data_IF_946975747056
#
_entry.id   IF_946975747056
#
_cell.length_a   1.000
_cell.length_b   1.000
_cell.length_c   1.000
_cell.angle_alpha   90.00
_cell.angle_beta   90.00
_cell.angle_gamma   90.00
#
_symmetry.space_group_name_H-M   'P 1'
#
loop_
_entity.id
_entity.type
_entity.pdbx_description
1 polymer ?
#
# COMPACT_ATOMS: atom_id res chain seq x y z
N UNK A 1 0.40 -30.19 -4.05
CA UNK A 1 0.86 -29.19 -3.92
C UNK A 1 1.29 -29.31 -2.20
N UNK A 2 2.63 -29.30 -1.94
CA UNK A 2 2.66 -29.51 -0.80
C UNK A 2 3.75 -28.36 -0.07
N UNK A 3 2.78 -27.25 0.42
CA UNK A 3 3.58 -26.35 0.61
C UNK A 3 4.13 -26.32 2.69
N UNK A 4 3.45 -27.66 2.70
CA UNK A 4 4.52 -28.05 4.15
C UNK A 4 6.05 -28.39 4.08
N UNK A 5 6.33 -28.68 2.92
CA UNK A 5 7.83 -28.02 2.53
C UNK A 5 8.51 -26.82 3.41
N UNK A 6 7.98 -26.06 3.34
CA UNK A 6 8.15 -24.74 4.30
C UNK A 6 8.30 -24.87 5.60
N UNK A 7 7.22 -25.85 6.01
CA UNK A 7 6.93 -26.17 7.55
C UNK A 7 8.33 -27.26 7.83
N UNK A 8 8.69 -27.77 6.84
CA UNK A 8 10.37 -28.99 7.31
C UNK A 8 11.66 -28.37 7.17
N UNK A 9 11.11 -27.01 7.09
CA UNK A 9 12.26 -26.30 6.60
C UNK A 9 12.25 -25.31 8.05
N UNK A 10 11.59 -24.34 8.41
CA UNK A 10 11.13 -23.61 9.29
C UNK A 10 10.60 -24.32 10.52
N UNK A 11 11.30 -23.90 11.69
CA UNK A 11 10.73 -24.21 12.91
C UNK A 11 9.05 -23.97 13.38
N UNK A 12 8.44 -25.15 13.62
CA UNK A 12 6.90 -25.02 13.67
C UNK A 12 6.66 -24.32 15.39
N UNK A 13 7.66 -23.84 16.30
CA UNK A 13 7.88 -23.43 17.27
C UNK A 13 7.23 -21.44 17.25
N UNK A 14 6.15 -21.03 16.77
CA UNK A 14 6.32 -19.57 17.10
C UNK A 14 4.95 -19.36 17.44
N UNK A 15 4.23 -17.90 17.82
CA UNK A 15 3.28 -17.20 18.53
C UNK A 15 1.95 -16.91 17.22
N UNK A 16 2.82 -16.78 15.84
CA UNK A 16 1.35 -16.85 14.93
C UNK A 16 1.07 -17.54 14.13
N UNK A 17 -0.08 -17.14 14.42
CA UNK A 17 -1.15 -18.35 13.61
C UNK A 17 -1.21 -18.20 12.30
N UNK A 18 -1.54 -19.90 11.93
CA UNK A 18 -1.84 -20.51 10.46
C UNK A 18 -3.38 -20.25 10.20
N UNK A 19 -3.58 -19.26 9.43
CA UNK A 19 -5.45 -19.18 9.05
C UNK A 19 -5.88 -20.83 8.76
N UNK A 20 -6.90 -21.06 9.85
CA UNK A 20 -7.90 -22.24 9.41
C UNK A 20 -7.23 -23.88 9.03
N UNK A 21 -6.01 -23.82 10.16
CA UNK A 21 -5.15 -24.97 9.96
C UNK A 21 -4.55 -25.21 11.30
N UNK A 22 -5.80 -25.95 11.86
CA UNK A 22 -5.79 -27.04 13.08
C UNK A 22 -5.00 -26.44 14.22
N UNK A 23 -5.42 -25.41 14.77
CA UNK A 23 -4.52 -24.53 15.57
C UNK A 23 -3.18 -24.59 15.77
N UNK A 24 -3.06 -24.61 14.37
CA UNK A 24 -1.20 -24.18 13.78
C UNK A 24 -0.70 -23.42 14.12
N UNK A 25 0.65 -22.81 14.88
CA UNK A 25 1.20 -21.61 15.08
C UNK A 25 2.62 -22.28 14.52
N UNK A 26 3.12 -20.89 13.91
CA UNK A 26 4.55 -20.97 13.10
C UNK A 26 5.10 -19.35 13.42
N UNK A 27 6.40 -18.93 13.33
CA UNK A 27 7.39 -17.71 13.37
C UNK A 27 6.24 -16.65 12.68
N UNK A 28 6.57 -15.53 12.90
CA UNK A 28 5.42 -14.55 11.99
C UNK A 28 5.63 -14.34 10.74
N UNK A 29 7.11 -14.34 10.04
CA UNK A 29 7.52 -14.58 8.79
C UNK A 29 7.00 -15.60 8.19
N UNK A 30 7.05 -17.22 8.04
CA UNK A 30 6.25 -18.02 8.04
C UNK A 30 4.78 -17.62 8.07
N UNK A 31 4.05 -17.22 9.16
CA UNK A 31 2.77 -17.13 9.34
C UNK A 31 2.61 -15.80 7.48
N UNK A 32 3.12 -14.89 7.74
CA UNK A 32 2.97 -14.32 6.69
C UNK A 32 3.08 -14.81 5.20
N UNK A 33 4.02 -15.65 4.52
CA UNK A 33 4.35 -15.91 3.91
C UNK A 33 2.93 -17.26 3.47
N UNK A 34 2.87 -17.90 4.16
CA UNK A 34 1.58 -19.01 4.12
C UNK A 34 0.70 -18.16 3.62
N UNK A 35 -0.02 -17.62 4.75
CA UNK A 35 -1.51 -16.87 4.80
C UNK A 35 -1.76 -16.17 4.09
N UNK A 36 -0.91 -15.28 3.72
CA UNK A 36 -0.45 -14.13 1.91
C UNK A 36 -0.80 -15.18 0.77
N UNK A 37 -0.02 -16.49 0.74
CA UNK A 37 -0.56 -17.58 -0.68
C UNK A 37 -1.83 -17.99 -0.59
N UNK A 38 -2.15 -18.40 0.89
CA UNK A 38 -3.31 -18.70 1.27
C UNK A 38 -4.74 -17.66 0.72
N UNK A 39 -4.41 -16.42 0.95
CA UNK A 39 -5.39 -15.42 0.08
C UNK A 39 -5.63 -15.19 -1.39
N UNK A 40 -4.16 -15.21 -1.60
CA UNK A 40 -4.28 -14.71 -2.86
C UNK A 40 -4.58 -16.27 -4.03
N UNK A 41 -4.97 -17.33 -2.89
CA UNK A 41 -4.59 -18.79 -3.74
C UNK A 41 -5.58 -18.79 -4.94
N UNK A 42 -7.08 -18.25 -4.68
CA UNK A 42 -8.21 -18.39 -6.04
C UNK A 42 -8.18 -17.20 -6.62
N UNK A 43 -7.18 -15.98 -6.53
CA UNK A 43 -7.90 -14.50 -6.61
C UNK A 43 -9.18 -14.15 -6.76
N UNK A 44 -9.84 -14.57 -5.52
CA UNK A 44 -11.28 -13.81 -4.84
C UNK A 44 -10.98 -12.91 -3.85
N UNK A 45 -9.97 -12.12 -3.82
CA UNK A 45 -9.65 -11.29 -2.95
C UNK A 45 -9.46 -9.76 -3.62
N UNK A 46 -9.37 -8.37 -3.05
CA UNK A 46 -9.96 -7.68 -3.22
C UNK A 46 -8.63 -6.85 -4.68
N UNK A 47 -9.01 -5.87 -5.57
CA UNK A 47 -8.67 -5.06 -6.64
C UNK A 47 -8.84 -4.04 -6.54
N UNK A 48 -7.40 -3.32 -6.90
CA UNK A 48 -7.76 -1.80 -6.95
C UNK A 48 -7.29 -1.55 -8.35
N UNK A 49 -8.17 -1.22 -9.34
CA UNK A 49 -8.08 -0.98 -10.51
C UNK A 49 -7.36 -0.07 -11.07
N UNK A 50 -6.75 1.39 -10.70
CA UNK A 50 -6.10 2.06 -10.54
C UNK A 50 -4.57 1.76 -10.73
N UNK A 51 -4.06 1.30 -9.64
CA UNK A 51 -3.15 0.84 -9.62
C UNK A 51 -3.37 -0.84 -8.96
N UNK A 52 -3.13 -1.63 -10.30
CA UNK A 52 -3.32 -3.22 -10.40
C UNK A 52 -2.85 -4.09 -9.23
N UNK A 53 -4.02 -3.99 -8.00
CA UNK A 53 -2.94 -4.94 -7.04
C UNK A 53 -4.13 -5.02 -6.10
N UNK A 54 -3.92 -6.08 -5.59
CA UNK A 54 -4.78 -7.03 -4.21
C UNK A 54 -3.92 -6.84 -3.36
N UNK A 55 -4.44 -5.76 -2.45
CA UNK A 55 -3.88 -5.71 -1.08
C UNK A 55 -4.06 -6.07 0.33
N UNK A 56 -5.35 -6.94 0.36
CA UNK A 56 -5.25 -7.76 1.50
C UNK A 56 -4.73 -9.02 1.65
N UNK A 57 -4.19 -9.83 0.60
CA UNK A 57 -3.75 -11.01 0.93
C UNK A 57 -1.92 -10.34 0.77
N UNK A 58 -1.63 -9.37 1.05
CA UNK A 58 -0.29 -8.48 1.41
C UNK A 58 -0.31 -8.09 2.80
N UNK A 59 -1.63 -7.06 2.91
CA UNK A 59 -1.25 -6.87 4.51
C UNK A 59 -2.03 -7.55 5.67
N UNK A 60 -2.97 -7.97 5.22
CA UNK A 60 -3.98 -8.92 6.13
C UNK A 60 -2.86 -9.89 6.72
N UNK A 61 -2.38 -10.44 6.29
CA UNK A 61 -1.19 -11.96 6.47
C UNK A 61 -0.05 -11.15 7.21
N UNK A 62 0.36 -9.83 7.01
CA UNK A 62 1.60 -9.60 7.61
C UNK A 62 1.08 -9.08 8.68
N UNK A 63 -0.02 -7.96 8.62
CA UNK A 63 -0.46 -7.42 9.96
C UNK A 63 -1.02 -8.34 10.95
N UNK A 64 -1.26 -9.33 10.97
CA UNK A 64 -2.00 -10.17 12.07
C UNK A 64 -0.64 -10.86 12.72
N UNK A 65 0.10 -11.51 11.74
CA UNK A 65 1.39 -11.87 12.18
C UNK A 65 2.06 -11.18 13.04
N UNK A 66 2.37 -9.89 12.48
CA UNK A 66 3.53 -9.27 13.52
C UNK A 66 2.48 -8.76 14.71
N UNK A 67 0.89 -8.44 14.69
CA UNK A 67 0.53 -8.27 15.96
C UNK A 67 0.38 -9.47 16.71
N UNK A 68 0.27 -10.32 16.67
CA UNK A 68 0.29 -11.49 17.64
C UNK A 68 1.76 -11.87 17.50
N UNK A 69 2.82 -11.51 17.06
CA UNK A 69 4.17 -11.45 17.31
C UNK A 69 4.24 -10.14 18.57
N UNK A 70 3.68 -9.00 18.29
CA UNK A 70 3.79 -7.98 19.41
C UNK A 70 3.46 -8.16 20.79
N UNK A 71 2.32 -9.14 20.64
CA UNK A 71 1.33 -9.49 22.02
C UNK A 71 1.68 -9.99 22.67
N UNK A 72 2.65 -11.58 21.77
CA UNK A 72 3.15 -12.29 22.50
C UNK A 72 5.30 -11.93 23.56
N UNK A 73 5.33 -11.09 22.80
CA UNK A 73 6.87 -10.63 23.48
C UNK A 73 6.33 -9.27 24.30
N UNK A 74 5.20 -8.76 24.18
CA UNK A 74 5.32 -7.84 25.50
C UNK A 74 4.22 -8.31 26.51
N UNK A 75 4.19 -7.85 27.70
CA UNK A 75 4.11 -8.24 29.08
C UNK A 75 2.92 -7.08 29.03
N UNK A 76 3.00 -5.83 28.30
CA UNK A 76 1.73 -5.16 28.67
C UNK A 76 1.03 -4.45 27.45
N UNK A 77 1.59 -4.95 26.43
CA UNK A 77 1.27 -4.33 24.86
C UNK A 77 0.50 -5.22 24.26
N UNK A 78 -0.84 -4.68 23.93
CA UNK A 78 -1.88 -5.70 23.01
C UNK A 78 -2.29 -4.37 22.13
N UNK A 79 -2.46 -5.43 20.83
CA UNK A 79 -2.50 -4.51 19.47
C UNK A 79 -4.43 -3.88 19.67
N UNK A 80 -4.54 -2.72 20.05
CA UNK A 80 -6.45 -2.18 20.16
C UNK A 80 -6.71 -2.61 18.07
N UNK A 81 -7.71 -2.58 18.04
CA UNK A 81 -8.63 -2.62 16.86
C UNK A 81 -7.97 -1.35 16.11
N UNK A 82 -8.41 -0.42 16.69
CA UNK A 82 -7.82 1.41 16.04
C UNK A 82 -6.36 1.10 15.72
N UNK A 83 -5.42 0.42 16.18
CA UNK A 83 -4.16 0.62 15.86
C UNK A 83 -3.62 -0.27 14.82
N UNK A 84 -4.85 -1.30 14.59
CA UNK A 84 -4.58 -2.47 13.60
C UNK A 84 -5.13 -1.46 12.35
N UNK A 85 -6.19 -0.75 12.32
CA UNK A 85 -7.20 -0.10 11.43
C UNK A 85 -5.71 0.81 10.87
N UNK A 86 -5.47 1.66 11.52
CA UNK A 86 -4.53 2.56 11.12
C UNK A 86 -3.80 2.18 10.36
N UNK A 87 -2.48 0.57 10.73
CA UNK A 87 -1.76 0.51 9.85
C UNK A 87 -2.16 -0.48 9.12
N UNK A 88 -3.61 -1.24 8.95
CA UNK A 88 -4.37 -1.38 7.17
C UNK A 88 -4.14 -0.35 6.45
N UNK A 89 -4.81 0.81 6.85
CA UNK A 89 -5.18 2.06 6.10
C UNK A 89 -3.86 2.57 5.70
N UNK A 90 -2.86 2.23 6.60
CA UNK A 90 -1.13 3.11 5.63
C UNK A 90 -0.93 1.84 4.65
N UNK A 91 -1.18 1.13 4.63
CA UNK A 91 -1.04 -0.15 3.35
C UNK A 91 -1.64 0.57 2.40
N UNK A 92 -2.66 0.22 2.29
CA UNK A 92 -3.87 0.78 1.56
C UNK A 92 -3.72 1.97 1.07
N UNK A 93 -3.18 2.72 1.87
CA UNK A 93 -2.83 4.43 1.16
C UNK A 93 -1.07 3.97 -0.04
N UNK A 94 -0.54 3.46 1.03
CA UNK A 94 1.21 3.49 0.07
C UNK A 94 0.68 2.45 -0.75
N UNK A 95 0.76 1.18 -0.89
CA UNK A 95 0.21 0.41 -2.17
C UNK A 95 0.30 0.88 -2.84
N UNK A 96 -1.24 1.72 -3.44
CA UNK A 96 -1.79 1.87 -4.88
C UNK A 96 -1.04 3.01 -5.33
N UNK A 97 -0.71 4.01 -4.13
CA UNK A 97 0.33 5.55 -4.23
C UNK A 97 1.96 4.84 -5.14
N UNK A 98 2.35 3.97 -4.85
CA UNK A 98 3.64 3.85 -5.25
C UNK A 98 3.44 2.65 -6.75
N UNK A 99 2.16 1.87 -6.97
CA UNK A 99 1.55 1.53 -7.85
C UNK A 99 1.09 2.53 -9.12
N UNK A 100 0.55 3.62 -8.91
CA UNK A 100 0.32 4.74 -9.96
C UNK A 100 1.59 5.49 -10.16
N UNK A 101 2.56 5.74 -9.62
CA UNK A 101 4.23 6.09 -9.74
C UNK A 101 4.77 5.13 -10.57
N UNK A 102 4.47 4.17 -10.64
CA UNK A 102 5.32 3.33 -11.18
C UNK A 102 4.45 2.67 -12.67
N UNK A 103 3.49 3.09 -12.80
CA UNK A 103 2.26 3.24 -14.21
C UNK A 103 2.21 1.57 -14.00
N UNK A 104 1.30 1.57 -13.32
CA UNK A 104 1.17 0.24 -12.26
C UNK A 104 0.32 -1.38 -13.20
N UNK A 105 -0.19 -0.89 -14.38
CA UNK A 105 -0.40 -1.50 -15.69
C UNK A 105 0.99 -2.21 -16.84
N UNK A 106 1.92 -0.74 -16.49
CA UNK A 106 3.11 -1.07 -17.68
C UNK A 106 3.90 -1.86 -16.73
N UNK A 107 3.93 -2.27 -15.21
CA UNK A 107 4.68 -3.13 -14.41
C UNK A 107 4.31 -4.72 -14.95
N UNK A 108 2.91 -5.27 -15.09
CA UNK A 108 2.42 -5.95 -15.60
C UNK A 108 2.58 -6.44 -17.02
N UNK A 109 2.72 -5.44 -18.19
CA UNK A 109 2.72 -5.88 -19.39
C UNK A 109 4.14 -5.42 -19.07
N UNK A 110 5.05 -5.54 -18.46
CA UNK A 110 6.67 -5.73 -18.33
C UNK A 110 7.41 -6.93 -17.72
N UNK A 111 6.38 -7.63 -17.35
CA UNK A 111 6.53 -8.99 -17.21
C UNK A 111 6.32 -9.10 -15.33
N UNK A 112 6.11 -8.10 -14.49
CA UNK A 112 6.39 -8.02 -12.89
C UNK A 112 5.01 -8.19 -12.59
N UNK A 113 4.75 -9.02 -11.62
CA UNK A 113 3.41 -8.99 -10.41
C UNK A 113 3.79 -7.73 -9.74
N UNK A 114 2.99 -6.72 -9.87
CA UNK A 114 2.26 -5.62 -9.08
C UNK A 114 2.17 -5.72 -8.35
N UNK A 115 1.56 -6.61 -7.24
CA UNK A 115 1.65 -6.92 -5.42
C UNK A 115 2.99 -7.18 -5.04
N UNK A 116 3.73 -7.82 -5.93
CA UNK A 116 5.31 -8.59 -5.34
C UNK A 116 5.88 -7.04 -5.65
N UNK A 117 5.83 -6.49 -5.90
CA UNK A 117 6.45 -4.69 -6.31
C UNK A 117 6.56 -3.95 -5.16
N UNK A 118 4.55 -3.75 -5.19
CA UNK A 118 4.58 -2.42 -4.49
C UNK A 118 4.90 -2.30 -3.10
N UNK A 119 4.87 -3.52 -2.67
CA UNK A 119 5.59 -3.49 -1.20
C UNK A 119 4.67 -2.64 -0.08
N UNK A 120 2.97 -2.69 0.23
CA UNK A 120 2.08 -2.01 0.95
C UNK A 120 2.17 -2.76 2.54
N UNK A 121 2.59 -4.27 2.59
CA UNK A 121 3.40 -4.81 3.86
C UNK A 121 3.95 -3.88 4.58
N UNK A 122 5.75 -2.88 4.27
CA UNK A 122 6.35 -2.57 4.75
C UNK A 122 5.60 -1.36 5.77
N UNK A 123 4.81 -0.08 5.24
CA UNK A 123 3.98 0.70 5.39
C UNK A 123 3.19 0.35 6.87
N UNK A 124 2.48 -0.80 6.68
CA UNK A 124 1.55 -1.36 7.54
C UNK A 124 2.26 -1.96 8.70
N UNK A 125 3.05 -2.69 8.99
CA UNK A 125 4.26 -3.10 9.63
C UNK A 125 4.86 -2.75 10.75
N UNK A 126 5.84 -1.37 10.18
CA UNK A 126 6.21 -0.19 10.31
C UNK A 126 5.24 0.47 11.56
N UNK A 127 4.25 0.99 10.74
CA UNK A 127 2.66 1.96 11.66
C UNK A 127 2.60 1.06 12.42
N UNK A 128 2.25 -0.27 12.51
CA UNK A 128 1.66 -1.00 13.93
C UNK A 128 2.90 -1.02 14.61
N UNK A 129 4.16 -0.90 14.09
CA UNK A 129 5.23 -1.01 15.11
C UNK A 129 5.23 0.37 15.77
N UNK A 130 4.99 1.63 15.47
CA UNK A 130 4.99 2.74 15.81
C UNK A 130 6.52 3.22 15.10
N UNK A 131 6.55 2.85 14.42
CA UNK A 131 8.09 3.27 13.59
C UNK A 131 8.31 4.93 13.33
N UNK A 132 9.31 5.80 13.88
CA UNK A 132 8.97 6.84 13.19
C UNK A 132 9.38 6.84 11.92
N UNK A 133 9.00 8.11 11.07
CA UNK A 133 9.61 8.44 9.12
C UNK A 133 11.01 7.69 8.67
N UNK A 134 12.13 7.72 9.35
CA UNK A 134 13.21 7.93 8.66
C UNK A 134 13.53 5.82 9.01
N UNK A 135 12.95 5.72 9.95
CA UNK A 135 12.97 4.18 9.72
C UNK A 135 11.90 3.48 8.97
N UNK A 136 10.36 3.99 8.41
CA UNK A 136 9.64 3.75 7.66
C UNK A 136 9.81 3.94 6.56
N UNK A 137 11.02 4.86 6.28
CA UNK A 137 11.68 4.66 4.67
C UNK A 137 12.57 3.52 4.36
N UNK A 138 13.78 2.94 5.25
CA UNK A 138 14.57 2.48 6.06
C UNK A 138 13.66 0.88 5.57
N UNK A 139 12.74 0.75 5.91
CA UNK A 139 11.67 -0.45 5.58
C UNK A 139 11.09 -0.63 4.14
N UNK A 140 10.91 0.49 3.51
CA UNK A 140 10.20 0.57 2.52
C UNK A 140 11.52 0.37 1.67
N UNK A 141 12.82 0.59 1.97
CA UNK A 141 14.29 0.45 0.81
C UNK A 141 14.60 -1.09 1.39
N UNK A 142 14.46 -1.75 2.35
CA UNK A 142 14.96 -2.78 2.28
C UNK A 142 13.64 -3.68 1.81
N UNK A 143 12.40 -3.61 2.16
CA UNK A 143 11.18 -4.39 0.86
C UNK A 143 11.24 -4.19 -0.46
N UNK A 144 12.12 -2.61 -0.64
CA UNK A 144 11.70 -2.71 -2.27
C UNK A 144 13.05 -3.62 -3.22
N UNK A 145 14.07 -4.14 -2.27
CA UNK A 145 15.47 -4.93 -2.75
C UNK A 145 14.76 -6.41 -2.73
N UNK A 146 13.96 -6.94 -1.94
CA UNK A 146 13.25 -7.92 -2.16
C UNK A 146 12.05 -7.85 -2.86
N UNK A 147 11.91 -6.88 -3.46
CA UNK A 147 10.20 -7.43 -4.60
C UNK A 147 11.01 -7.98 -5.84
N UNK A 148 10.25 -9.33 -6.28
CA UNK A 148 10.55 -10.23 -6.84
C UNK A 148 8.55 -10.75 -7.76
N UNK A 149 9.11 -11.30 -8.47
CA UNK A 149 7.93 -12.00 -9.15
C UNK A 149 7.19 -11.99 -10.78
N UNK A 150 7.88 -12.56 -11.43
CA UNK A 150 7.55 -12.94 -12.67
C UNK A 150 6.06 -13.37 -13.12
N UNK A 151 5.23 -12.44 -14.30
CA UNK A 151 4.46 -12.64 -14.51
C UNK A 151 4.06 -14.12 -15.60
N UNK A 152 5.25 -14.50 -15.72
CA UNK A 152 5.76 -16.03 -16.56
C UNK A 152 5.10 -16.91 -15.64
N UNK A 153 4.63 -16.34 -14.65
CA UNK A 153 4.13 -17.58 -13.56
C UNK A 153 2.13 -17.53 -13.80
N UNK A 154 1.67 -16.81 -14.69
CA UNK A 154 0.54 -16.92 -14.77
C UNK A 154 -0.02 -17.74 -16.00
N UNK A 155 1.06 -18.29 -16.65
CA UNK A 155 0.69 -19.64 -17.48
C UNK A 155 1.22 -20.75 -16.17
N UNK A 156 0.51 -20.88 -16.00
CA UNK A 156 0.36 -22.26 -14.71
C UNK A 156 1.01 -22.67 -13.90
N UNK A 157 1.48 -21.69 -14.03
CA UNK A 157 2.50 -21.75 -12.24
C UNK A 157 2.22 -21.61 -10.86
N UNK A 158 2.29 -22.62 -10.14
CA UNK A 158 1.41 -22.32 -8.85
C UNK A 158 2.40 -21.31 -7.86
N UNK A 159 3.54 -20.53 -8.06
CA UNK A 159 4.47 -19.96 -7.85
C UNK A 159 3.72 -18.16 -7.53
N UNK A 160 2.56 -17.69 -8.58
CA UNK A 160 1.95 -17.25 -9.05
C UNK A 160 0.92 -16.88 -7.20
N UNK A 161 0.09 -17.75 -6.68
CA UNK A 161 -0.10 -18.01 -5.55
C UNK A 161 1.00 -17.58 -4.80
N UNK A 162 2.19 -17.63 -4.60
CA UNK A 162 3.29 -17.03 -3.42
C UNK A 162 3.52 -15.53 -3.37
N UNK A 163 3.39 -15.30 -4.95
CA UNK A 163 4.03 -13.87 -4.67
C UNK A 163 3.58 -13.13 -3.90
N UNK A 164 2.44 -12.62 -3.16
CA UNK A 164 1.47 -11.82 -2.33
C UNK A 164 2.29 -12.62 -0.92
N UNK A 165 2.54 -13.83 -0.59
CA UNK A 165 2.91 -14.66 0.57
C UNK A 165 4.58 -13.63 0.20
N UNK A 166 5.57 -13.56 -0.45
CA UNK A 166 7.04 -13.09 -0.54
C UNK A 166 6.53 -11.91 0.10
N UNK A 167 5.47 -10.96 -0.50
CA UNK A 167 5.15 -9.51 -0.73
C UNK A 167 5.38 -9.10 0.86
N UNK A 168 4.42 -9.97 1.38
CA UNK A 168 3.82 -10.12 3.12
C UNK A 168 5.06 -10.68 3.71
N UNK A 169 5.99 -11.20 4.04
CA UNK A 169 7.07 -11.86 4.66
C UNK A 169 7.97 -10.51 4.31
N UNK A 170 8.34 -10.16 3.15
CA UNK A 170 9.12 -9.24 2.68
C UNK A 170 9.14 -7.95 3.73
N UNK A 171 7.91 -7.58 4.08
CA UNK A 171 7.13 -6.07 4.72
C UNK A 171 7.69 -6.31 5.53
N UNK A 172 7.04 -7.25 6.55
CA UNK A 172 7.23 -7.24 7.67
C UNK A 172 8.56 -7.64 8.08
N UNK A 173 9.42 -8.67 7.62
CA UNK A 173 11.23 -8.61 7.81
C UNK A 173 11.49 -7.39 7.46
N UNK A 174 11.40 -6.39 6.74
CA UNK A 174 11.70 -5.04 6.42
C UNK A 174 11.89 -3.81 7.85
N UNK A 175 10.43 -4.06 7.61
CA UNK A 175 10.05 -3.11 9.11
C UNK A 175 10.91 -4.02 10.00
N UNK A 176 11.23 -4.97 10.68
CA UNK A 176 11.38 -5.64 11.76
C UNK A 176 13.93 -5.32 11.65
N UNK A 177 14.08 -5.59 10.45
CA UNK A 177 15.37 -5.24 10.13
C UNK A 177 15.66 -3.72 10.46
N UNK A 178 14.86 -2.47 9.73
CA UNK A 178 14.65 -1.12 10.15
C UNK A 178 14.66 -0.81 11.71
N UNK A 179 13.51 -1.06 12.44
CA UNK A 179 13.44 -1.31 13.90
C UNK A 179 14.99 -1.75 14.36
N UNK A 180 16.11 -3.01 14.03
CA UNK A 180 17.04 -3.04 14.09
C UNK A 180 18.20 -2.14 13.89
N UNK A 181 18.26 -0.82 13.00
CA UNK A 181 19.59 -0.41 13.04
C UNK A 181 19.75 -0.26 11.77
N UNK A 182 18.72 -1.46 10.87
CA UNK A 182 19.25 -1.17 9.38
C UNK A 182 18.74 -0.50 8.66
N UNK A 183 20.10 0.10 7.58
CA UNK A 183 19.74 1.50 6.64
C UNK A 183 19.26 0.65 5.24
N UNK A 184 17.76 0.95 4.84
CA UNK A 184 17.23 0.71 3.58
C UNK A 184 18.03 1.57 2.22
N UNK A 185 17.35 1.16 0.68
CA UNK A 185 17.47 2.24 -0.08
C UNK A 185 16.14 3.53 0.07
N UNK A 186 16.97 4.42 0.49
CA UNK A 186 16.82 5.97 0.60
C UNK A 186 15.65 6.52 -0.81
N UNK A 187 14.62 7.28 -0.43
CA UNK A 187 13.96 7.69 -1.57
C UNK A 187 15.02 8.89 -1.65
N UNK A 188 14.49 9.00 -3.53
CA UNK A 188 15.24 10.51 -4.18
C UNK A 188 14.30 11.90 -2.91
N UNK A 189 15.69 12.45 -2.37
CA UNK A 189 14.95 13.48 -1.81
C UNK A 189 14.81 14.63 -2.89
N UNK A 190 13.74 15.28 -2.48
CA UNK A 190 13.19 16.65 -3.62
C UNK A 190 13.62 17.73 -3.51
N UNK A 191 14.90 17.46 -2.57
CA UNK A 191 15.99 18.87 -2.85
C UNK A 191 17.16 18.51 -3.91
N UNK A 192 17.20 17.38 -4.23
CA UNK A 192 17.94 17.18 -5.59
C UNK A 192 17.16 17.38 -6.45
N UNK A 193 15.99 18.16 -6.40
CA UNK A 193 15.33 18.42 -8.19
C UNK A 193 15.51 19.50 -8.40
N UNK A 194 16.25 19.75 -9.83
CA UNK A 194 17.39 20.53 -10.16
C UNK A 194 15.85 21.68 -11.14
N UNK A 195 15.43 20.79 -11.73
CA UNK A 195 14.24 21.57 -12.58
C UNK A 195 12.67 20.66 -12.45
N UNK A 196 11.49 21.77 -12.60
CA UNK A 196 10.26 20.95 -13.04
C UNK A 196 9.39 21.87 -14.36
N UNK A 197 9.24 20.74 -15.23
CA UNK A 197 8.64 21.51 -16.57
C UNK A 197 6.74 21.19 -16.28
N UNK A 198 6.00 22.23 -16.05
CA UNK A 198 4.66 21.42 -16.49
C UNK A 198 4.07 22.03 -17.48
N UNK A 199 3.68 20.85 -18.12
CA UNK A 199 3.53 20.95 -19.70
C UNK A 199 1.72 20.96 -19.83
N UNK A 200 1.06 22.00 -20.44
CA UNK A 200 -0.53 22.61 -20.39
C UNK A 200 -0.92 22.18 -21.23
N UNK A 201 -2.10 22.06 -21.58
CA UNK A 201 -2.83 22.50 -22.68
C UNK A 201 -3.57 24.03 -22.75
N UNK A 202 -4.02 24.83 -23.65
CA UNK A 202 -4.56 25.94 -23.32
C UNK A 202 -5.09 26.99 -22.40
N UNK A 203 -6.36 25.66 -22.45
CA UNK A 203 -7.49 26.90 -20.82
C UNK A 203 -6.46 26.29 -19.78
N UNK A 204 -5.81 25.43 -19.47
CA UNK A 204 -5.23 24.86 -18.27
C UNK A 204 -3.62 25.91 -17.91
N UNK A 205 -3.36 26.60 -18.90
CA UNK A 205 -2.26 27.47 -19.03
C UNK A 205 -2.46 28.94 -18.71
N UNK A 206 -3.39 29.21 -19.53
CA UNK A 206 -3.69 30.44 -19.05
C UNK A 206 -4.69 31.01 -17.75
N UNK A 207 -5.16 29.60 -17.25
CA UNK A 207 -5.83 29.66 -15.70
C UNK A 207 -4.82 29.53 -14.83
N UNK A 208 -3.71 29.05 -15.06
CA UNK A 208 -2.94 28.61 -13.62
C UNK A 208 -1.51 28.40 -13.86
N UNK A 209 -1.38 28.64 -15.17
CA UNK A 209 0.17 28.32 -15.83
C UNK A 209 0.86 29.93 -15.51
N UNK A 210 0.55 30.60 -15.10
CA UNK A 210 1.16 32.21 -14.41
C UNK A 210 2.42 32.06 -13.63
N UNK A 211 3.09 32.84 -13.29
CA UNK A 211 4.28 32.60 -12.41
C UNK A 211 4.19 33.03 -10.98
N UNK A 212 4.05 32.26 -10.27
CA UNK A 212 3.50 32.69 -8.68
C UNK A 212 4.30 33.11 -7.73
N UNK A 213 3.84 34.41 -6.80
CA UNK A 213 4.79 35.01 -6.14
C UNK A 213 4.05 35.37 -4.76
N UNK A 214 4.88 35.83 -3.18
CA UNK A 214 5.07 35.97 -2.69
C UNK A 214 4.28 37.15 -2.14
N UNK A 215 3.24 37.76 -1.15
CA UNK A 215 2.51 37.01 -0.56
C UNK A 215 1.78 36.09 -1.93
N UNK A 216 0.98 34.86 -1.31
CA UNK A 216 0.04 34.19 -2.46
C UNK A 216 -1.11 33.94 -1.48
N UNK A 217 -2.68 34.22 -1.93
CA UNK A 217 -3.75 33.97 -1.14
C UNK A 217 -4.25 32.49 -1.50
N UNK A 218 -4.77 31.55 -0.60
CA UNK A 218 -5.72 30.66 -1.17
C UNK A 218 -5.93 30.54 -1.96
N UNK A 219 -6.91 31.48 -2.19
CA UNK A 219 -7.78 31.22 -4.01
C UNK A 219 -6.39 31.24 -5.22
N UNK A 220 -5.14 31.76 -5.21
CA UNK A 220 -3.81 32.36 -5.85
C UNK A 220 -3.38 31.09 -5.79
N UNK A 221 -3.01 30.35 -4.78
CA UNK A 221 -2.55 28.92 -4.84
C UNK A 221 -2.99 27.98 -4.99
N UNK A 222 -4.39 28.22 -5.07
CA UNK A 222 -5.17 27.06 -5.89
C UNK A 222 -5.60 26.84 -7.42
N UNK A 223 -5.81 28.49 -7.86
CA UNK A 223 -4.86 28.68 -9.43
C UNK A 223 -3.72 28.95 -9.60
N UNK A 224 -2.77 28.19 -9.10
CA UNK A 224 -1.53 28.23 -9.24
C UNK A 224 -0.92 26.83 -9.73
N UNK A 225 -0.92 26.15 -10.88
CA UNK A 225 0.05 25.23 -11.08
C UNK A 225 1.35 24.49 -10.44
N UNK A 226 2.07 25.78 -10.60
CA UNK A 226 3.12 25.49 -10.17
C UNK A 226 3.39 25.00 -8.02
N UNK A 227 2.88 26.28 -7.78
CA UNK A 227 2.10 25.99 -5.99
C UNK A 227 1.33 24.49 -5.85
N UNK A 228 -0.08 23.67 -6.66
CA UNK A 228 -0.17 23.28 -6.30
C UNK A 228 0.87 21.97 -6.57
N UNK A 229 1.57 21.78 -7.55
CA UNK A 229 2.37 20.99 -7.99
C UNK A 229 3.45 20.47 -6.93
N UNK A 230 3.75 21.78 -6.49
CA UNK A 230 5.28 21.95 -5.31
C UNK A 230 4.34 21.28 -4.15
N UNK A 231 3.23 21.84 -3.73
CA UNK A 231 2.10 21.08 -2.30
C UNK A 231 2.02 19.53 -2.60
N UNK A 232 1.77 19.10 -3.75
CA UNK A 232 1.22 17.92 -4.09
C UNK A 232 3.13 16.83 -3.89
N UNK A 233 4.04 17.41 -4.13
CA UNK A 233 5.58 16.91 -4.03
C UNK A 233 6.29 16.98 -2.78
N UNK A 234 5.79 18.10 -1.96
CA UNK A 234 6.57 18.17 -0.79
C UNK A 234 5.18 17.41 0.08
N UNK A 235 3.63 17.89 0.50
CA UNK A 235 2.67 16.65 1.03
C UNK A 235 2.29 15.65 0.81
N UNK A 236 2.04 15.24 -0.54
CA UNK A 236 1.60 14.10 -1.06
C UNK A 236 0.44 14.46 -1.37
N UNK A 237 -0.35 15.35 -0.83
CA UNK A 237 -1.52 15.48 -1.47
C UNK A 237 -1.80 17.19 -1.65
N UNK A 238 -3.22 17.13 -2.62
CA UNK A 238 -3.77 19.22 -2.51
C UNK A 238 -4.94 19.42 -2.20
N UNK A 239 -4.79 19.17 -1.18
CA UNK A 239 -6.30 19.15 -0.75
C UNK A 239 -6.95 20.78 0.08
N UNK A 240 -7.88 20.98 1.02
CA UNK A 240 -8.16 22.16 1.64
C UNK A 240 -7.32 22.12 2.15
N UNK A 241 -6.45 21.57 3.44
CA UNK A 241 -5.65 21.64 4.75
C UNK A 241 -4.35 22.55 4.07
N UNK A 242 -3.91 22.28 2.62
CA UNK A 242 -2.67 22.65 2.33
C UNK A 242 -2.87 23.56 1.75
N UNK A 243 -3.87 24.69 1.60
CA UNK A 243 -4.24 26.16 1.12
C UNK A 243 -4.13 27.09 2.81
N UNK A 244 -3.80 26.78 3.95
CA UNK A 244 -4.09 27.67 5.27
C UNK A 244 -2.36 28.57 5.49
N UNK A 245 -2.76 29.73 6.05
CA UNK A 245 -1.58 30.71 6.14
C UNK A 245 -0.45 30.00 6.23
N UNK A 246 -0.26 28.85 7.10
CA UNK A 246 0.88 28.42 7.57
C UNK A 246 1.62 27.61 6.19
N UNK A 247 1.24 26.72 5.58
CA UNK A 247 1.25 26.17 4.42
C UNK A 247 1.70 27.18 2.90
N UNK A 248 0.88 28.08 3.29
CA UNK A 248 0.99 29.25 1.99
C UNK A 248 2.48 29.60 1.99
N UNK A 249 3.31 29.50 3.12
CA UNK A 249 4.42 30.24 3.71
C UNK A 249 5.59 28.92 3.46
N UNK A 250 5.61 27.90 3.16
CA UNK A 250 6.38 26.60 3.04
C UNK A 250 7.25 26.66 2.55
N UNK A 251 8.56 26.88 2.88
CA UNK A 251 9.59 27.08 2.55
C UNK A 251 10.38 25.70 1.16
N UNK A 252 10.05 24.77 1.51
CA UNK A 252 10.19 23.74 0.54
C UNK A 252 9.15 23.67 -0.63
N UNK A 253 8.39 24.28 -0.52
CA UNK A 253 7.28 24.04 -1.46
C UNK A 253 7.22 25.72 -2.33
N UNK A 254 7.89 26.38 -1.93
CA UNK A 254 8.33 27.49 -2.88
C UNK A 254 9.30 27.35 -3.40
N UNK A 255 10.42 26.78 -2.96
CA UNK A 255 11.65 26.25 -3.31
C UNK A 255 11.53 25.46 -4.66
N UNK A 256 10.42 24.72 -4.70
CA UNK A 256 10.05 23.45 -5.59
C UNK A 256 9.07 25.03 -6.54
N UNK A 257 8.46 26.04 -6.62
CA UNK A 257 7.67 26.89 -6.85
C UNK A 257 8.87 27.55 -7.63
N UNK A 258 10.08 27.98 -7.56
CA UNK A 258 10.90 28.56 -8.16
C UNK A 258 11.60 27.11 -9.05
N UNK A 259 11.67 26.58 -9.03
CA UNK A 259 12.30 25.65 -9.86
C UNK A 259 11.40 25.04 -11.00
N UNK A 260 9.94 25.46 -10.87
CA UNK A 260 9.32 25.15 -11.88
C UNK A 260 8.62 25.82 -12.46
N UNK A 261 8.58 25.83 -14.40
CA UNK A 261 8.11 25.97 -15.20
C UNK A 261 6.87 25.38 -15.96
N UNK A 262 6.16 26.38 -16.03
CA UNK A 262 4.87 26.24 -16.84
C UNK A 262 4.94 26.65 -18.44
N UNK A 263 4.72 25.94 -19.30
CA UNK A 263 4.43 25.92 -20.58
C UNK A 263 3.54 25.32 -21.17
N UNK A 264 2.99 26.37 -22.28
CA UNK A 264 2.12 25.67 -23.45
C UNK A 264 2.49 24.79 -24.11
N UNK A 265 1.58 23.79 -24.17
CA UNK A 265 2.18 22.43 -24.91
C UNK A 265 0.87 22.07 -25.92
N UNK A 266 0.82 22.08 -26.49
CA UNK A 266 -0.82 21.78 -27.79
C UNK A 266 0.37 20.75 -28.48
N UNK A 267 -0.75 19.59 -28.21
CA UNK A 267 -0.40 18.58 -28.89
C UNK A 267 -1.72 17.99 -30.14
N UNK A 268 -1.91 17.45 -30.99
CA UNK A 268 -2.52 16.73 -32.01
C UNK A 268 -3.85 15.73 -30.95
N UNK A 269 -4.50 16.12 -30.68
CA UNK A 269 -5.41 15.00 -30.21
C UNK A 269 -5.91 15.09 -28.38
N UNK A 270 -5.20 15.60 -27.87
CA UNK A 270 -5.32 16.26 -26.16
C UNK A 270 -6.40 16.62 -25.82
N UNK A 271 -7.01 16.36 -24.55
CA UNK A 271 -8.03 16.92 -24.30
C UNK A 271 -8.25 18.36 -23.48
N UNK A 272 -8.74 18.86 -23.23
CA UNK A 272 -8.78 20.51 -22.60
C UNK A 272 -7.87 19.45 -21.11
N UNK A 273 -7.95 18.46 -20.25
CA UNK A 273 -7.36 18.19 -18.96
C UNK A 273 -5.79 17.77 -19.27
N UNK A 274 -5.12 17.21 -20.51
CA UNK A 274 -4.28 16.86 -20.23
C UNK A 274 -3.23 17.61 -20.39
N UNK A 275 -2.42 16.96 -18.47
CA UNK A 275 -1.15 17.51 -18.52
C UNK A 275 -0.15 16.63 -18.14
N UNK A 276 1.22 17.45 -18.46
CA UNK A 276 2.50 16.49 -18.54
C UNK A 276 3.50 17.17 -17.35
N UNK A 277 4.15 16.34 -16.93
CA UNK A 277 5.22 16.60 -15.59
C UNK A 277 6.63 16.39 -15.92
N UNK A 278 7.56 17.22 -15.96
CA UNK A 278 9.10 16.71 -16.07
C UNK A 278 9.69 17.31 -14.84
N UNK A 279 10.59 16.23 -14.16
CA UNK A 279 11.14 16.45 -12.99
C UNK A 279 12.38 15.88 -13.41
N UNK A 280 13.49 16.93 -13.26
CA UNK A 280 15.17 16.83 -13.19
C UNK A 280 15.85 16.61 -12.45
N UNK A 281 16.45 15.82 -11.93
CA UNK A 281 17.32 15.58 -10.44
C UNK A 281 18.97 16.44 -10.77
N UNK A 282 19.65 17.12 -9.84
CA UNK A 282 20.85 16.94 -10.27
C UNK A 282 21.82 15.74 -10.61
N UNK A 283 21.61 14.99 -10.66
CA UNK A 283 22.37 13.48 -10.79
C UNK A 283 21.78 13.33 -12.52
N UNK A 284 21.02 14.64 -13.04
CA UNK A 284 20.76 13.93 -14.36
C UNK A 284 19.31 13.19 -14.48
N UNK A 285 18.81 12.22 -13.51
CA UNK A 285 17.69 11.59 -13.22
C UNK A 285 16.67 12.27 -13.81
N UNK A 286 15.35 12.11 -14.89
CA UNK A 286 14.52 12.82 -15.71
C UNK A 286 12.88 11.92 -15.13
N UNK A 287 12.46 12.39 -14.66
CA UNK A 287 11.14 11.76 -14.36
C UNK A 287 9.93 12.68 -15.63
N UNK A 288 9.07 11.65 -16.00
CA UNK A 288 8.40 12.45 -17.18
C UNK A 288 6.97 11.47 -16.88
N UNK A 289 6.02 12.34 -16.38
CA UNK A 289 4.33 11.35 -16.36
C UNK A 289 3.31 12.58 -17.54
N UNK A 290 2.61 11.83 -17.48
CA UNK A 290 1.55 12.55 -18.58
C UNK A 290 -0.22 11.49 -18.01
N UNK A 291 -0.81 12.96 -17.90
CA UNK A 291 -2.29 12.69 -17.29
C UNK A 291 -2.99 13.11 -18.53
N UNK A 292 -4.04 12.15 -18.86
CA UNK A 292 -4.74 12.26 -20.14
C UNK A 292 -6.09 13.23 -19.54
N UNK A 293 -6.84 12.96 -18.63
CA UNK A 293 -8.06 12.98 -17.63
C UNK A 293 -7.97 12.83 -16.01
N UNK A 294 -8.85 13.50 -15.40
CA UNK A 294 -9.15 13.11 -13.92
C UNK A 294 -9.93 11.99 -13.92
N UNK A 295 -9.82 11.19 -12.63
CA UNK A 295 -10.08 9.70 -12.56
C UNK A 295 -11.70 10.05 -11.56
N UNK A 296 -12.21 8.83 -11.76
CA UNK A 296 -13.53 8.82 -11.41
C UNK A 296 -14.18 7.38 -11.44
N UNK A 297 -14.39 5.98 -10.82
CA UNK A 297 -14.86 4.86 -11.00
C UNK A 297 -16.16 5.02 -9.65
N UNK A 298 -17.41 4.51 -10.97
CA UNK A 298 -18.95 4.23 -10.58
C UNK A 298 -19.60 3.35 -10.99
N UNK A 299 -19.89 1.88 -10.08
CA UNK A 299 -20.58 2.15 -8.96
C UNK A 299 -19.78 1.04 -8.17
N UNK A 300 -19.51 0.71 -6.66
CA UNK A 300 -18.96 0.17 -6.36
C UNK A 300 -20.20 -0.82 -5.64
N UNK A 301 -19.59 -2.06 -4.88
CA UNK A 301 -20.28 -3.21 -4.57
C UNK A 301 -20.53 -2.42 -3.14
N UNK A 302 -21.50 -2.90 -2.59
CA UNK A 302 -22.36 -2.43 -0.97
C UNK A 302 -21.89 -2.95 -0.35
N UNK A 303 -21.79 -2.58 1.28
CA UNK A 303 -21.11 -3.44 2.40
C UNK A 303 -21.95 -5.19 2.63
N UNK A 304 -23.31 -4.66 2.72
CA UNK A 304 -24.32 -5.98 2.25
C UNK A 304 -23.42 -7.06 1.42
N UNK A 305 -23.26 -6.65 0.03
CA UNK A 305 -23.31 -7.81 -1.30
C UNK A 305 -21.60 -8.04 -0.29
N UNK A 306 -21.07 -7.34 0.64
CA UNK A 306 -19.55 -7.75 0.98
C UNK A 306 -19.98 -8.91 1.86
N UNK A 307 -20.74 -8.79 3.09
CA UNK A 307 -20.77 -9.49 4.19
C UNK A 307 -21.63 -10.83 3.84
N UNK A 308 -22.89 -10.94 2.34
CA UNK A 308 -23.20 -11.56 1.71
C UNK A 308 -21.88 -12.65 1.41
N UNK A 309 -21.03 -12.23 0.63
CA UNK A 309 -19.92 -12.78 0.17
C UNK A 309 -19.14 -13.74 1.15
N UNK A 310 -18.71 -12.80 2.21
CA UNK A 310 -18.19 -13.66 3.57
C UNK A 310 -18.94 -14.66 3.87
N UNK A 311 -20.13 -14.64 4.62
CA UNK A 311 -21.12 -16.10 4.96
C UNK A 311 -21.28 -16.92 3.63
N UNK A 312 -21.23 -16.56 2.23
CA UNK A 312 -20.85 -17.46 1.15
C UNK A 312 -19.85 -18.37 1.02
N UNK A 313 -18.62 -18.07 1.11
CA UNK A 313 -17.77 -18.37 0.90
C UNK A 313 -17.31 -19.34 2.62
N UNK A 314 -17.58 -19.12 3.34
CA UNK A 314 -17.46 -19.69 4.78
C UNK A 314 -18.40 -20.80 4.67
N UNK A 315 -19.59 -20.87 4.24
CA UNK A 315 -20.18 -21.76 4.47
C UNK A 315 -19.75 -23.22 4.37
N UNK A 316 -20.23 -24.14 4.96
CA UNK A 316 -19.58 -25.45 5.25
C UNK A 316 -18.40 -25.86 5.21
N UNK A 317 -17.37 -25.13 5.86
CA UNK A 317 -16.21 -24.57 5.72
C UNK A 317 -15.80 -24.81 7.21
N UNK A 318 -16.26 -23.24 7.64
CA UNK A 318 -16.23 -23.28 9.25
C UNK A 318 -17.40 -23.23 9.92
N UNK A 319 -17.56 -23.32 11.28
CA UNK A 319 -18.41 -23.23 11.73
C UNK A 319 -19.21 -22.29 11.84
N UNK A 320 -20.36 -22.33 11.56
CA UNK A 320 -21.32 -21.02 11.93
C UNK A 320 -21.45 -20.23 12.54
N UNK A 321 -20.86 -20.41 14.33
CA UNK A 321 -20.46 -19.59 15.18
C UNK A 321 -19.79 -18.63 15.43
N UNK A 322 -18.68 -19.16 14.22
CA UNK A 322 -17.03 -18.74 14.35
C UNK A 322 -17.29 -17.54 13.48
N UNK A 323 -18.01 -18.29 12.04
CA UNK A 323 -18.26 -17.19 11.17
C UNK A 323 -18.82 -15.69 11.64
N UNK A 324 -20.36 -15.81 12.43
CA UNK A 324 -20.45 -14.71 13.30
C UNK A 324 -19.77 -13.95 14.15
N UNK A 325 -19.36 -14.91 15.08
CA UNK A 325 -17.99 -14.07 16.02
C UNK A 325 -17.03 -13.45 15.25
N UNK A 326 -16.31 -13.69 14.25
CA UNK A 326 -15.24 -13.28 13.15
C UNK A 326 -16.30 -11.89 12.91
N UNK A 327 -17.50 -12.33 11.99
CA UNK A 327 -18.32 -10.81 11.36
C UNK A 327 -18.60 -9.92 12.33
N UNK A 328 -18.89 -10.34 13.52
CA UNK A 328 -18.78 -9.17 14.73
C UNK A 328 -17.59 -8.19 15.04
N UNK A 329 -16.94 -8.93 15.06
CA UNK A 329 -15.49 -8.78 15.98
C UNK A 329 -14.99 -7.32 14.59
N UNK A 330 -14.78 -7.95 13.10
CA UNK A 330 -14.45 -7.56 11.97
C UNK A 330 -15.22 -5.86 11.79
N UNK A 331 -16.67 -6.11 11.85
CA UNK A 331 -17.98 -5.06 11.51
C UNK A 331 -17.62 -3.80 12.87
N UNK A 332 -17.08 -4.28 14.16
CA UNK A 332 -16.62 -3.29 15.37
C UNK A 332 -15.44 -3.29 15.64
N UNK A 333 -14.66 -3.10 14.63
CA UNK A 333 -13.40 -3.53 14.70
C UNK A 333 -12.74 -2.47 15.37
N UNK A 334 -13.30 -1.05 15.58
CA UNK A 334 -12.59 0.26 16.36
C UNK A 334 -12.77 0.29 17.52
N UNK A 335 -13.98 -0.68 18.25
CA UNK A 335 -14.67 -0.57 19.27
C UNK A 335 -13.53 -1.55 20.02
N UNK A 336 -12.43 -2.71 19.40
CA UNK A 336 -11.73 -3.36 19.80
C UNK A 336 -10.97 -3.16 21.22
N UNK A 337 -10.73 -3.27 22.00
CA UNK A 337 -9.83 -2.73 22.84
C UNK A 337 -8.03 -3.84 22.63
N UNK A 338 -8.29 -5.21 22.14
CA UNK A 338 -7.54 -6.21 21.59
C UNK A 338 -8.38 -6.95 21.07
N UNK A 339 -7.23 -7.83 20.01
CA UNK A 339 -8.09 -8.40 19.10
C UNK A 339 -7.69 -10.35 19.08
N UNK A 340 -6.98 -10.52 20.29
CA UNK A 340 -6.90 -12.05 20.53
C UNK A 340 -7.96 -12.98 20.31
N UNK A 341 -9.49 -11.72 20.71
CA UNK A 341 -10.72 -13.44 20.37
C UNK A 341 -10.21 -13.26 19.21
N UNK A 342 -10.22 -12.99 18.01
CA UNK A 342 -10.25 -12.52 16.57
C UNK A 342 -8.77 -13.73 16.45
N UNK A 343 -7.55 -13.75 16.90
CA UNK A 343 -6.74 -14.49 16.70
C UNK A 343 -6.64 -16.12 16.94
N UNK A 344 -7.41 -16.33 18.13
CA UNK A 344 -8.19 -17.77 18.97
C UNK A 344 -9.11 -18.09 17.52
N UNK A 345 -9.83 -17.10 16.99
CA UNK A 345 -11.14 -17.79 16.24
C UNK A 345 -10.60 -18.05 14.20
N UNK A 346 -9.35 -17.17 14.30
CA UNK A 346 -8.86 -17.44 13.07
C UNK A 346 -8.01 -18.90 12.69
N UNK A 347 -7.59 -19.08 14.13
CA UNK A 347 -6.47 -20.34 14.52
C UNK A 347 -7.58 -21.54 14.31
N UNK A 348 -8.76 -21.70 14.49
CA UNK A 348 -9.63 -22.46 14.23
C UNK A 348 -9.27 -23.38 12.94
N UNK A 349 -9.80 -24.85 12.84
CA UNK A 349 -9.47 -24.98 11.65
C UNK A 349 -10.86 -25.16 10.70
N UNK A 350 -10.37 -24.88 9.38
CA UNK A 350 -11.30 -25.05 8.45
C UNK A 350 -11.39 -26.35 7.85
N UNK A 351 -12.51 -26.43 7.12
CA UNK A 351 -12.33 -27.54 5.71
C UNK A 351 -12.00 -27.18 4.43
N UNK A 352 -11.47 -28.16 4.09
CA UNK A 352 -10.71 -28.21 2.96
C UNK A 352 -11.68 -28.50 2.03
N UNK A 353 -12.16 -27.44 1.13
CA UNK A 353 -13.70 -27.51 -0.31
C UNK A 353 -13.13 -28.19 -1.04
N UNK A 354 -11.74 -28.79 -1.61
CA UNK A 354 -11.22 -29.50 -2.68
C UNK A 354 -11.21 -30.25 -2.13
N UNK A 355 -10.76 -30.95 -0.91
CA UNK A 355 -10.65 -32.57 -0.73
C UNK A 355 -11.80 -32.99 0.48
N UNK A 356 -12.76 -33.79 -0.95
CA UNK A 356 -13.34 -34.69 0.01
C UNK A 356 -13.23 -35.76 1.10
#
# INVERSE_FOLDING_TARGET
MDWRAILNLEPTQGDASLIGWEGRKVTALTAALLNGTFIQGFELDDWHSEAPLHSNSIILPALLAAAEQANAQASHFTTSGKDFLLATIAGYETGPRVGRSLWGTHVLSSGWHSGAVFGPAAASVSKLYGLDADTIEDAFGIACTQSCGLMSAQFESDVKRMHHGFAARNGLLAAVLAQGGYVGIKMKRFDGIKKIDILLGEAAFHHGGWRAARPLTATGAQMSNSFTAATQIVHGQVLMPQFTPDTLVDEDAWRLVDLTECKLHITDGDSIGCQEVRIRFEDGTVLHHSVPSAFGVEPPLSNDDIVAKWRQLTRDIVENEVVGKIEEIVLSLEEQDDLVALFELILQTSKNPLTR
#
